data_IF_073454188773
#
_entry.id   IF_073454188773
#
_cell.length_a   1.000
_cell.length_b   1.000
_cell.length_c   1.000
_cell.angle_alpha   90.00
_cell.angle_beta   90.00
_cell.angle_gamma   90.00
#
_symmetry.space_group_name_H-M   'P 1'
#
loop_
_entity.id
_entity.type
_entity.pdbx_description
1 polymer ?
#
# COMPACT_ATOMS: atom_id res chain seq x y z
N UNK A 1 -1.43 7.63 14.46
CA UNK A 1 -0.60 7.67 13.50
C UNK A 1 -1.08 6.47 12.77
N UNK A 2 -0.22 5.68 12.28
CA UNK A 2 -0.54 4.82 11.41
C UNK A 2 -1.84 4.20 11.34
N UNK A 3 -2.45 2.98 12.23
CA UNK A 3 -3.18 2.58 12.40
C UNK A 3 -4.51 3.28 12.42
N UNK A 4 -4.64 4.14 12.86
CA UNK A 4 -6.28 5.53 12.44
C UNK A 4 -6.02 5.92 11.06
N UNK A 5 -4.95 6.11 10.72
CA UNK A 5 -5.00 6.16 8.90
C UNK A 5 -5.51 5.10 8.09
N UNK A 6 -5.35 4.06 8.86
CA UNK A 6 -5.15 2.83 8.12
C UNK A 6 -6.86 2.85 7.92
N UNK A 7 -7.63 2.74 9.70
CA UNK A 7 -8.94 2.60 10.12
C UNK A 7 -9.58 3.91 9.12
N UNK A 8 -8.98 5.26 8.70
CA UNK A 8 -9.95 5.77 7.74
C UNK A 8 -9.59 5.74 6.31
N UNK A 9 -8.68 4.74 6.11
CA UNK A 9 -8.82 4.47 4.17
C UNK A 9 -9.88 3.22 4.21
N UNK A 10 -9.95 2.44 5.32
CA UNK A 10 -10.83 1.13 4.97
C UNK A 10 -12.78 1.97 5.21
N UNK A 11 -12.69 3.33 5.19
CA UNK A 11 -14.24 3.51 5.48
C UNK A 11 -15.01 3.85 3.91
N UNK A 12 -13.36 4.14 3.31
CA UNK A 12 -13.56 4.33 1.84
C UNK A 12 -13.26 3.26 0.71
N UNK A 13 -12.63 2.24 1.25
CA UNK A 13 -12.04 1.22 0.77
C UNK A 13 -12.43 -0.05 1.32
N UNK A 14 -13.50 -0.01 1.95
CA UNK A 14 -13.92 -1.54 2.72
C UNK A 14 -12.80 -2.86 2.02
N UNK A 15 -12.45 -3.26 1.26
CA UNK A 15 -12.15 -4.51 0.79
C UNK A 15 -10.43 -4.34 0.92
N UNK A 16 -10.17 -3.13 1.69
CA UNK A 16 -8.62 -2.79 1.63
C UNK A 16 -8.16 -3.69 2.61
N UNK A 17 -7.39 -4.99 2.08
CA UNK A 17 -6.54 -5.73 3.00
C UNK A 17 -5.59 -5.12 3.42
N UNK A 18 -5.83 -5.03 4.77
CA UNK A 18 -5.36 -4.26 5.89
C UNK A 18 -3.54 -4.78 6.18
N UNK A 19 -4.15 -5.81 6.07
CA UNK A 19 -2.50 -7.15 6.21
C UNK A 19 -1.06 -7.16 5.03
N UNK A 20 -1.68 -7.26 3.99
CA UNK A 20 -1.36 -6.34 2.81
C UNK A 20 -0.25 -5.13 2.82
N UNK A 21 -1.17 -4.31 3.34
CA UNK A 21 -0.89 -2.62 3.16
C UNK A 21 0.29 -2.71 4.29
N UNK A 22 0.50 -3.58 5.76
CA UNK A 22 1.29 -3.51 6.51
C UNK A 22 2.69 -4.26 6.31
N UNK A 23 2.36 -4.65 5.18
CA UNK A 23 3.40 -5.44 4.60
C UNK A 23 4.12 -4.69 3.20
N UNK A 24 3.42 -3.46 2.80
CA UNK A 24 4.40 -2.14 1.82
C UNK A 24 5.09 -1.55 2.61
N UNK A 25 6.66 -2.01 2.41
CA UNK A 25 7.92 -1.27 3.04
C UNK A 25 8.30 -0.11 1.85
N UNK A 26 9.24 0.45 2.02
CA UNK A 26 9.47 1.96 1.05
C UNK A 26 9.97 1.21 -0.20
N UNK A 27 10.31 -0.45 0.19
CA UNK A 27 10.98 -0.82 -1.56
C UNK A 27 9.93 -1.55 -2.02
N UNK A 28 8.79 -1.79 -1.82
CA UNK A 28 7.79 -1.87 -2.95
C UNK A 28 6.40 -1.83 -2.73
N UNK A 29 5.55 -1.55 -4.08
CA UNK A 29 4.19 -0.57 -4.51
C UNK A 29 3.66 -1.80 -4.54
N UNK A 30 1.85 -1.04 -4.97
CA UNK A 30 0.72 -1.84 -5.39
C UNK A 30 0.77 -1.52 -6.45
N UNK A 31 0.44 -2.24 -7.14
CA UNK A 31 0.48 -2.20 -8.86
C UNK A 31 -1.11 -3.44 -9.34
N UNK A 32 -1.84 -2.86 -9.84
CA UNK A 32 -3.57 -4.02 -9.69
C UNK A 32 -3.53 -4.78 -8.63
N UNK A 33 -3.45 -4.09 -7.23
CA UNK A 33 -3.86 -4.96 -6.15
C UNK A 33 -2.67 -6.06 -6.04
N UNK A 34 -1.64 -6.01 -6.37
CA UNK A 34 -0.28 -6.84 -6.12
C UNK A 34 0.67 -6.04 -5.64
N UNK A 35 1.40 -6.77 -4.09
CA UNK A 35 2.34 -5.89 -3.95
C UNK A 35 3.44 -6.49 -4.93
N UNK A 36 4.54 -5.60 -5.69
CA UNK A 36 5.92 -5.82 -6.26
C UNK A 36 6.34 -5.06 -5.94
N UNK A 37 7.97 -5.21 -6.14
CA UNK A 37 9.18 -4.20 -6.19
C UNK A 37 9.09 -3.33 -6.64
N UNK A 38 8.94 -1.73 -6.06
CA UNK A 38 9.22 -0.98 -6.18
C UNK A 38 10.48 -0.61 -7.14
N UNK A 39 10.36 0.16 -8.37
CA UNK A 39 11.00 -0.02 -9.71
C UNK A 39 11.80 1.59 -9.71
N UNK A 40 12.36 2.25 -9.58
CA UNK A 40 13.22 3.65 -9.87
C UNK A 40 12.45 3.91 -11.15
N UNK A 41 11.40 4.94 -11.72
CA UNK A 41 11.15 5.21 -13.15
C UNK A 41 12.43 5.57 -13.89
N UNK A 42 12.55 4.84 -15.37
CA UNK A 42 13.70 5.25 -15.96
C UNK A 42 13.87 7.09 -16.57
N UNK A 43 14.68 7.58 -15.82
CA UNK A 43 14.75 8.98 -16.18
C UNK A 43 15.02 10.02 -15.09
N UNK A 44 14.56 9.87 -13.83
CA UNK A 44 15.15 10.56 -12.59
C UNK A 44 16.78 10.62 -12.60
#
# INVERSE_FOLDING_TARGET
>A
GFRYALEQVRIIFPDLDTERLGKADALNQIVDGRLVPFTLPEGQ
#
